data_IF_816596355418
#
_entry.id   IF_816596355418
#
_cell.length_a   1.000
_cell.length_b   1.000
_cell.length_c   1.000
_cell.angle_alpha   90.00
_cell.angle_beta   90.00
_cell.angle_gamma   90.00
#
_symmetry.space_group_name_H-M   'P 1'
#
loop_
_entity.id
_entity.type
_entity.pdbx_description
1 polymer ?
#
# COMPACT_ATOMS: atom_id res chain seq x y z
N UNK A 1 15.54 8.06 -5.95
CA UNK A 1 14.63 7.68 -6.85
C UNK A 1 14.88 6.39 -7.79
N UNK A 2 14.45 5.22 -8.60
CA UNK A 2 15.14 4.48 -8.58
C UNK A 2 15.21 4.03 -10.23
N UNK A 3 15.44 3.46 -11.10
CA UNK A 3 15.37 3.45 -12.71
C UNK A 3 14.84 2.09 -12.78
N UNK A 4 13.83 2.12 -13.51
CA UNK A 4 12.84 0.97 -13.56
C UNK A 4 12.84 0.81 -15.13
N UNK A 5 12.61 -0.26 -16.25
CA UNK A 5 12.47 -0.54 -17.26
C UNK A 5 11.12 -1.33 -17.56
N UNK A 6 10.02 -0.09 -17.98
CA UNK A 6 8.78 -0.93 -18.20
C UNK A 6 8.57 -2.19 -19.92
N UNK A 7 8.06 -2.67 -19.98
CA UNK A 7 7.47 -2.57 -21.53
C UNK A 7 6.37 -2.53 -21.41
N UNK A 8 5.96 -1.72 -22.87
CA UNK A 8 4.60 -1.02 -22.85
C UNK A 8 4.02 -1.03 -24.18
N UNK A 9 3.05 -1.78 -24.72
CA UNK A 9 2.48 -1.68 -26.20
C UNK A 9 2.76 -0.35 -26.89
N UNK A 10 2.82 -0.25 -28.04
CA UNK A 10 3.90 1.15 -29.04
C UNK A 10 2.51 1.64 -29.19
N UNK A 11 1.73 1.44 -29.06
CA UNK A 11 0.07 1.87 -29.17
C UNK A 11 -0.25 2.99 -28.14
N UNK A 12 -0.06 2.31 -26.94
CA UNK A 12 0.24 2.83 -24.95
C UNK A 12 0.93 4.22 -25.25
N UNK A 13 2.39 3.74 -25.69
CA UNK A 13 3.31 4.62 -25.96
C UNK A 13 2.87 5.94 -26.72
N UNK A 14 2.56 5.71 -27.85
CA UNK A 14 2.27 6.96 -28.63
C UNK A 14 1.23 7.82 -28.11
N UNK A 15 0.42 7.19 -27.10
CA UNK A 15 -1.18 8.13 -26.59
C UNK A 15 -0.50 8.44 -25.34
N UNK A 16 0.44 8.43 -24.87
CA UNK A 16 1.06 8.65 -23.71
C UNK A 16 2.11 9.71 -23.96
N UNK A 17 3.13 9.85 -25.19
CA UNK A 17 3.62 10.88 -25.73
C UNK A 17 2.55 12.06 -26.64
N UNK A 18 1.56 11.55 -26.54
CA UNK A 18 0.78 12.98 -27.20
C UNK A 18 0.09 13.20 -26.43
N UNK A 19 -0.51 13.02 -25.20
CA UNK A 19 -0.64 13.45 -23.43
C UNK A 19 0.44 14.53 -23.54
N UNK A 20 1.52 13.93 -23.02
CA UNK A 20 2.66 14.61 -22.64
C UNK A 20 3.34 15.86 -23.66
N UNK A 21 2.82 15.98 -24.64
CA UNK A 21 2.54 17.43 -26.29
C UNK A 21 1.76 18.10 -25.80
N UNK A 22 0.78 17.41 -25.69
CA UNK A 22 -0.55 18.24 -25.40
C UNK A 22 -0.81 18.86 -24.07
N UNK A 23 0.02 18.79 -22.72
CA UNK A 23 0.48 19.12 -21.35
C UNK A 23 1.78 20.21 -21.72
N UNK A 24 2.42 19.82 -22.96
CA UNK A 24 3.89 20.38 -22.36
C UNK A 24 4.96 20.09 -21.35
N UNK A 25 4.94 18.48 -21.10
CA UNK A 25 5.77 18.28 -19.92
C UNK A 25 6.41 16.93 -20.31
N UNK A 26 7.55 16.58 -20.10
CA UNK A 26 7.69 15.14 -20.04
C UNK A 26 7.30 14.13 -20.32
N UNK A 27 7.28 13.32 -20.76
CA UNK A 27 6.82 11.31 -20.76
C UNK A 27 7.39 10.66 -19.71
N UNK A 28 8.47 11.39 -19.16
CA UNK A 28 8.42 10.67 -18.12
C UNK A 28 7.64 11.27 -16.25
N UNK A 29 7.15 12.54 -16.96
CA UNK A 29 5.96 13.25 -15.59
C UNK A 29 4.99 11.98 -16.08
N UNK A 30 4.16 12.15 -16.87
CA UNK A 30 2.93 11.61 -17.12
C UNK A 30 3.14 10.19 -16.69
N UNK A 31 4.50 9.62 -16.94
CA UNK A 31 4.55 7.90 -16.47
C UNK A 31 4.36 7.99 -14.76
N UNK A 32 5.21 8.67 -14.32
CA UNK A 32 5.59 9.25 -12.76
C UNK A 32 3.83 9.31 -12.16
N UNK A 33 3.20 10.20 -12.62
CA UNK A 33 1.89 10.68 -12.73
C UNK A 33 1.17 9.79 -12.50
N UNK A 34 0.84 8.69 -13.62
CA UNK A 34 0.23 7.34 -14.30
C UNK A 34 0.61 6.33 -12.88
N UNK A 35 1.39 6.13 -12.27
CA UNK A 35 2.06 5.23 -11.34
C UNK A 35 1.60 4.99 -9.59
N UNK A 36 2.19 6.94 -9.65
CA UNK A 36 1.67 7.42 -8.82
C UNK A 36 -0.20 7.21 -8.01
N UNK A 37 -0.88 7.50 -9.35
CA UNK A 37 -1.87 7.35 -9.52
C UNK A 37 -2.46 6.04 -9.01
N UNK A 38 -2.19 5.08 -9.67
CA UNK A 38 -2.09 3.68 -9.70
C UNK A 38 -1.70 3.44 -8.26
N UNK A 39 -0.76 3.67 -7.67
CA UNK A 39 0.01 3.37 -6.42
C UNK A 39 -1.26 3.59 -5.28
N UNK A 40 -1.67 4.89 -5.43
CA UNK A 40 -2.77 5.44 -4.09
C UNK A 40 -4.23 4.98 -4.66
N UNK A 41 -4.59 4.44 -5.82
CA UNK A 41 -6.05 3.39 -6.11
C UNK A 41 -5.70 2.28 -5.10
N UNK A 42 -4.47 1.81 -5.10
CA UNK A 42 -4.12 0.46 -4.84
C UNK A 42 -4.29 0.57 -3.24
N UNK A 43 -5.75 -0.13 -3.01
CA UNK A 43 -6.19 -0.33 -1.64
C UNK A 43 -5.82 -1.87 -1.23
N UNK A 44 -4.88 -2.24 -0.78
CA UNK A 44 -4.48 -3.21 -0.08
C UNK A 44 -6.11 -4.12 0.66
N UNK A 45 -7.11 -5.16 -0.14
CA UNK A 45 -8.02 -5.90 0.49
C UNK A 45 -7.52 -5.94 1.72
N UNK A 46 -8.08 -5.49 3.06
CA UNK A 46 -7.89 -5.94 4.80
C UNK A 46 -7.80 -7.88 4.32
N UNK A 47 -6.64 -7.81 4.68
CA UNK A 47 -6.51 -9.49 4.96
C UNK A 47 -6.83 -9.19 6.26
N UNK A 48 -8.19 -10.11 6.33
CA UNK A 48 -8.73 -10.12 7.69
C UNK A 48 -8.54 -9.36 9.11
N UNK A 49 -10.16 -9.07 9.13
CA UNK A 49 -9.64 -8.75 11.05
C UNK A 49 -9.42 -9.67 11.54
N UNK A 50 -7.94 -8.78 11.95
CA UNK A 50 -7.40 -9.84 13.52
C UNK A 50 -6.66 -11.36 13.67
N UNK A 51 -6.20 -12.15 12.48
CA UNK A 51 -5.39 -13.23 12.05
C UNK A 51 -4.69 -13.17 11.60
N UNK A 52 -2.85 -12.93 11.67
CA UNK A 52 -1.45 -12.50 10.94
C UNK A 52 -0.69 -11.57 11.30
N UNK A 53 -1.07 -10.62 12.11
CA UNK A 53 -0.23 -9.79 12.46
C UNK A 53 0.56 -9.84 13.65
N UNK A 54 0.59 -10.76 14.39
CA UNK A 54 1.58 -11.21 15.14
C UNK A 54 3.45 -11.32 15.19
N UNK A 55 3.86 -10.20 14.89
CA UNK A 55 5.71 -10.24 15.11
C UNK A 55 5.89 -11.05 16.46
N UNK A 56 6.77 -11.66 15.99
CA UNK A 56 7.05 -13.00 16.94
C UNK A 56 7.51 -12.07 18.61
N UNK A 57 7.62 -10.88 18.52
CA UNK A 57 8.33 -10.32 19.78
C UNK A 57 7.42 -9.10 20.59
N UNK A 58 6.26 -9.23 21.24
CA UNK A 58 6.03 -8.86 22.01
C UNK A 58 4.66 -8.08 21.66
N UNK A 59 3.12 -8.68 21.88
CA UNK A 59 1.74 -7.63 22.53
C UNK A 59 0.99 -8.87 23.17
N UNK A 60 1.10 -10.11 22.97
CA UNK A 60 0.46 -10.92 23.49
C UNK A 60 0.76 -11.52 25.47
N UNK A 61 1.64 -11.20 25.80
CA UNK A 61 1.79 -11.11 27.48
C UNK A 61 1.19 -9.65 28.15
N UNK A 62 0.62 -9.81 28.44
CA UNK A 62 -0.08 -9.35 29.63
C UNK A 62 -1.62 -8.96 29.70
N UNK A 63 -2.49 -10.11 29.97
CA UNK A 63 -4.16 -10.08 30.04
C UNK A 63 -4.46 -11.73 30.90
N UNK A 64 -3.83 -12.65 30.63
CA UNK A 64 -4.26 -13.65 30.61
C UNK A 64 -4.07 -14.53 32.24
N UNK A 65 -2.69 -14.12 32.92
CA UNK A 65 -1.84 -14.68 33.82
C UNK A 65 -2.25 -14.35 35.34
N UNK A 66 -2.90 -12.95 35.13
CA UNK A 66 -3.27 -13.09 37.05
C UNK A 66 -4.59 -13.01 36.83
N UNK A 67 -5.29 -14.56 37.69
CA UNK A 67 -6.33 -14.16 38.18
C UNK A 67 -6.90 -13.47 39.43
N UNK A 68 -7.21 -12.59 38.54
CA UNK A 68 -8.15 -11.14 39.55
C UNK A 68 -8.78 -11.98 40.84
N UNK A 69 -8.65 -12.03 42.07
CA UNK A 69 -9.04 -12.60 43.06
C UNK A 69 -10.55 -12.37 43.42
N UNK A 70 -11.65 -12.86 43.04
CA UNK A 70 -13.26 -12.06 43.23
C UNK A 70 -13.01 -11.11 44.37
N UNK A 71 -13.85 -10.09 44.36
CA UNK A 71 -14.33 -9.44 45.54
C UNK A 71 -15.05 -10.12 46.34
N UNK A 72 -14.52 -10.07 47.65
CA UNK A 72 -15.31 -10.40 48.97
C UNK A 72 -16.83 -9.46 48.66
N UNK A 73 -17.86 -10.11 48.60
CA UNK A 73 -18.90 -9.51 49.23
C UNK A 73 -19.19 -9.86 50.86
N UNK A 74 -18.42 -8.62 51.87
CA UNK A 74 -18.25 -8.63 52.79
C UNK A 74 -17.66 -7.88 53.28
#
# INVERSE_FOLDING_TARGET
MTRTTIMADEETLQRLRALARDRGVSLAFVMREALEAKADEYRPRPRSLGVGSSSPNRTAETTATKRVPPRSWR
#
